data_IF_750453378980
#
_entry.id   IF_750453378980
#
_cell.length_a   1.000
_cell.length_b   1.000
_cell.length_c   1.000
_cell.angle_alpha   90.00
_cell.angle_beta   90.00
_cell.angle_gamma   90.00
#
_symmetry.space_group_name_H-M   'P 1'
#
loop_
_entity.id
_entity.type
_entity.pdbx_description
1 polymer ?
#
# COMPACT_ATOMS: atom_id res chain seq x y z
N UNK A 1 -21.41 20.60 -50.73
CA UNK A 1 -20.24 21.55 -50.21
C UNK A 1 -20.62 21.41 -47.95
N UNK A 2 -20.66 20.93 -47.45
CA UNK A 2 -18.85 20.66 -47.00
C UNK A 2 -19.46 19.29 -45.64
N UNK A 3 -18.74 18.39 -46.14
CA UNK A 3 -19.09 16.95 -44.87
C UNK A 3 -17.32 16.87 -44.14
N UNK A 4 -17.70 17.74 -43.39
CA UNK A 4 -16.01 17.27 -42.45
C UNK A 4 -16.46 16.39 -41.65
N UNK A 5 -15.91 15.24 -42.02
CA UNK A 5 -15.67 13.76 -41.21
C UNK A 5 -14.61 14.64 -39.58
N UNK A 6 -15.07 14.63 -38.75
CA UNK A 6 -14.50 14.89 -37.49
C UNK A 6 -13.81 13.50 -37.12
N UNK A 7 -12.65 12.74 -37.28
CA UNK A 7 -12.39 11.73 -36.85
C UNK A 7 -11.72 12.13 -35.49
N UNK A 8 -12.74 11.39 -34.60
CA UNK A 8 -12.00 11.11 -32.79
C UNK A 8 -10.73 10.58 -32.39
N UNK A 9 -9.57 11.17 -32.31
CA UNK A 9 -8.51 10.41 -31.62
C UNK A 9 -8.49 10.41 -30.83
N UNK A 10 -8.85 8.59 -30.11
CA UNK A 10 -8.73 8.61 -28.28
C UNK A 10 -7.16 8.95 -28.19
N UNK A 11 -6.57 9.47 -27.09
CA UNK A 11 -5.65 9.73 -26.59
C UNK A 11 -6.03 8.73 -25.92
N UNK A 12 -4.83 7.08 -25.45
CA UNK A 12 -4.67 6.41 -24.38
C UNK A 12 -3.67 7.07 -23.87
N UNK A 13 -4.50 7.79 -22.47
CA UNK A 13 -3.79 8.25 -21.64
C UNK A 13 -3.05 6.99 -20.91
N UNK A 14 -1.98 6.50 -21.55
CA UNK A 14 -1.60 5.72 -20.10
C UNK A 14 -0.72 5.90 -18.91
N UNK A 15 -1.56 6.11 -17.82
CA UNK A 15 -1.34 6.25 -16.59
C UNK A 15 -0.28 5.47 -16.33
N UNK A 16 0.97 6.19 -16.64
CA UNK A 16 2.21 6.03 -16.26
C UNK A 16 1.65 5.62 -14.53
N UNK A 17 1.84 4.21 -13.94
CA UNK A 17 1.60 3.52 -12.34
C UNK A 17 3.36 4.92 -11.75
N UNK A 18 3.04 5.30 -11.58
CA UNK A 18 4.00 6.45 -10.89
C UNK A 18 4.15 5.19 -9.02
N UNK A 19 4.64 4.22 -8.81
CA UNK A 19 5.15 3.50 -8.27
C UNK A 19 4.58 4.41 -6.64
N UNK A 20 3.16 3.93 -6.07
CA UNK A 20 2.60 4.81 -5.15
C UNK A 20 3.08 4.20 -3.75
N UNK A 21 4.20 5.11 -3.32
CA UNK A 21 4.54 4.98 -1.74
C UNK A 21 3.67 5.42 -1.34
N UNK A 22 3.97 5.08 0.12
CA UNK A 22 2.64 5.51 1.40
C UNK A 22 3.82 5.43 2.69
N UNK A 23 3.54 6.95 3.36
CA UNK A 23 3.86 6.27 4.63
C UNK A 23 3.26 6.22 5.54
N UNK A 24 3.80 4.83 6.43
CA UNK A 24 3.51 4.59 7.47
C UNK A 24 4.17 4.37 8.60
N UNK A 25 3.58 5.51 9.87
CA UNK A 25 4.12 5.24 10.74
C UNK A 25 3.75 3.92 11.99
N UNK A 26 4.61 3.45 12.61
CA UNK A 26 4.75 2.10 13.39
C UNK A 26 5.04 2.63 14.57
N UNK A 27 4.11 2.80 15.48
CA UNK A 27 4.32 3.34 16.72
C UNK A 27 4.89 2.61 17.94
N UNK A 28 4.60 1.19 17.53
CA UNK A 28 5.41 0.23 18.42
C UNK A 28 6.33 -0.73 17.43
N UNK A 29 7.06 -1.59 18.53
CA UNK A 29 7.51 -2.48 17.67
C UNK A 29 6.77 -3.45 17.02
N UNK A 30 6.56 -3.94 15.70
CA UNK A 30 5.83 -4.42 14.87
C UNK A 30 6.35 -5.89 13.72
N UNK A 31 5.68 -6.79 14.20
CA UNK A 31 6.25 -8.07 13.33
C UNK A 31 5.75 -8.14 12.25
N UNK A 32 6.44 -7.97 11.13
CA UNK A 32 5.95 -8.21 9.33
C UNK A 32 6.72 -9.71 8.85
N UNK A 33 5.96 -10.46 8.35
CA UNK A 33 6.78 -11.58 7.82
C UNK A 33 8.00 -12.10 8.45
N UNK A 34 7.79 -12.46 9.82
CA UNK A 34 8.43 -12.98 10.89
C UNK A 34 9.70 -11.73 11.05
N UNK A 35 9.39 -11.03 10.49
CA UNK A 35 10.89 -9.68 10.65
C UNK A 35 10.25 -8.55 11.83
N UNK A 36 10.95 -8.50 12.82
CA UNK A 36 10.73 -7.29 14.24
C UNK A 36 10.75 -6.10 13.53
N UNK A 37 10.13 -5.33 13.22
CA UNK A 37 10.44 -3.86 12.87
C UNK A 37 10.37 -2.63 14.42
N UNK A 38 11.64 -2.05 14.22
CA UNK A 38 11.28 -1.04 15.35
C UNK A 38 10.12 0.23 14.92
N UNK A 39 9.97 0.92 16.37
CA UNK A 39 8.35 1.80 15.75
C UNK A 39 9.79 2.86 14.77
N UNK A 40 8.63 3.69 13.97
CA UNK A 40 9.36 4.94 13.33
C UNK A 40 8.45 4.76 11.73
N UNK A 41 9.07 5.45 11.22
CA UNK A 41 8.50 5.51 9.62
C UNK A 41 9.14 4.80 8.62
N UNK A 42 8.57 4.14 7.95
CA UNK A 42 8.44 3.09 6.90
C UNK A 42 7.68 3.43 5.99
N UNK A 43 8.49 3.77 4.67
CA UNK A 43 8.01 3.81 2.92
C UNK A 43 7.41 2.52 2.65
N UNK A 44 6.40 2.48 2.67
CA UNK A 44 5.19 1.29 2.17
C UNK A 44 5.39 1.47 0.25
N UNK A 45 6.09 0.29 -0.46
CA UNK A 45 5.45 0.92 -1.99
C UNK A 45 4.92 -0.93 -2.12
N UNK A 46 4.27 -0.45 -3.31
CA UNK A 46 3.71 -1.77 -3.40
C UNK A 46 4.23 -2.30 -5.10
N UNK A 47 4.46 -3.40 -5.10
CA UNK A 47 5.75 -4.67 -6.29
C UNK A 47 4.48 -5.10 -6.09
N UNK A 48 3.88 -5.54 -7.28
CA UNK A 48 3.06 -6.83 -7.68
C UNK A 48 1.95 -7.35 -6.62
N UNK A 49 2.33 -8.08 -5.68
CA UNK A 49 1.51 -8.87 -4.57
C UNK A 49 2.20 -9.25 -3.46
N UNK A 50 3.53 -7.63 -3.46
CA UNK A 50 4.13 -7.77 -2.43
C UNK A 50 4.36 -6.17 -1.73
N UNK A 51 3.88 -6.14 -0.45
CA UNK A 51 4.44 -4.62 0.20
C UNK A 51 5.60 -4.91 0.43
N UNK A 52 6.92 -3.89 -0.04
CA UNK A 52 8.10 -3.24 1.00
C UNK A 52 8.23 -2.40 1.34
N UNK A 53 8.59 -2.47 2.61
CA UNK A 53 8.54 -1.84 3.56
C UNK A 53 10.07 -1.55 3.54
N UNK A 54 10.19 -0.10 3.17
CA UNK A 54 11.93 0.51 3.58
C UNK A 54 12.20 1.67 4.46
N UNK A 55 12.89 1.58 5.46
CA UNK A 55 13.15 2.78 6.58
C UNK A 55 14.69 2.62 6.32
N UNK A 56 15.44 3.90 5.80
CA UNK A 56 16.68 4.37 5.42
C UNK A 56 17.07 3.23 4.95
N UNK A 57 18.22 2.33 5.11
CA UNK A 57 18.79 0.82 4.86
C UNK A 57 18.34 -0.30 5.32
N UNK A 58 17.14 -0.38 5.58
CA UNK A 58 16.49 -1.39 6.28
C UNK A 58 15.31 -1.55 5.46
N UNK A 59 15.00 -2.28 4.41
CA UNK A 59 14.10 -3.30 2.98
C UNK A 59 13.36 -4.77 3.68
N UNK A 60 12.27 -4.36 3.88
CA UNK A 60 11.78 -6.04 3.88
C UNK A 60 10.69 -6.29 3.43
N UNK A 61 10.01 -7.38 2.68
CA UNK A 61 9.26 -7.60 1.57
C UNK A 61 8.48 -8.46 2.29
N UNK A 62 7.23 -8.04 2.39
CA UNK A 62 6.30 -8.92 2.97
C UNK A 62 4.81 -9.31 1.77
N UNK A 63 4.19 -10.50 1.83
CA UNK A 63 2.99 -11.26 0.68
C UNK A 63 1.84 -10.20 1.43
N UNK A 64 1.17 -9.92 1.12
CA UNK A 64 0.26 -8.95 0.84
C UNK A 64 -0.80 -9.13 -0.15
N UNK A 65 -2.39 -9.06 0.63
CA UNK A 65 -3.45 -9.07 -0.54
C UNK A 65 -3.41 -7.50 -0.54
N UNK A 66 -3.77 -7.27 -1.50
CA UNK A 66 -4.51 -5.83 -1.74
C UNK A 66 -5.84 -5.99 -2.32
N UNK A 67 -6.32 -5.35 -1.13
CA UNK A 67 -8.19 -5.65 -1.46
C UNK A 67 -8.57 -3.95 -1.12
N UNK A 68 -10.00 -3.41 -1.93
CA UNK A 68 -10.86 -2.71 -2.15
C UNK A 68 -11.69 -2.25 -0.97
N UNK A 69 -11.74 -1.36 -0.31
CA UNK A 69 -13.22 -1.24 0.52
C UNK A 69 -13.82 -0.44 0.47
N UNK A 70 -14.74 -0.91 0.29
CA UNK A 70 -16.67 0.19 -0.07
C UNK A 70 -16.23 1.53 0.09
N UNK A 71 -15.59 2.13 1.11
CA UNK A 71 -15.17 3.80 1.89
C UNK A 71 -13.69 3.80 1.51
N UNK A 72 -13.39 5.19 0.44
CA UNK A 72 -11.81 5.96 1.40
C UNK A 72 -11.90 5.97 2.54
N UNK A 73 -10.19 5.59 3.12
CA UNK A 73 -9.87 5.78 4.34
C UNK A 73 -9.35 7.56 4.06
N UNK A 74 -9.82 8.00 5.12
CA UNK A 74 -9.30 9.38 5.22
C UNK A 74 -7.75 9.71 5.93
N UNK A 75 -6.99 8.66 6.52
CA UNK A 75 -5.79 8.44 7.06
C UNK A 75 -5.51 7.08 6.81
N UNK A 76 -4.18 6.99 6.87
CA UNK A 76 -3.39 5.33 6.58
C UNK A 76 -3.61 5.00 7.83
N UNK A 77 -3.62 3.79 8.28
CA UNK A 77 -3.95 3.08 9.58
C UNK A 77 -2.88 1.62 9.82
N UNK A 78 -2.55 1.73 10.36
CA UNK A 78 -1.75 -0.49 10.78
C UNK A 78 -2.82 -1.02 11.85
N UNK A 79 -3.35 -1.88 11.51
CA UNK A 79 -3.78 -2.95 12.15
C UNK A 79 -2.90 -4.17 12.92
N UNK A 80 -2.92 -4.28 14.12
CA UNK A 80 -2.21 -5.16 14.33
C UNK A 80 -3.40 -6.48 14.92
N UNK A 81 -2.54 -8.21 15.03
CA UNK A 81 -2.89 -8.80 16.02
C UNK A 81 -2.04 -9.48 16.85
N UNK A 82 -2.61 -9.13 18.27
CA UNK A 82 -1.94 -9.46 19.25
C UNK A 82 -2.49 -11.31 19.39
N UNK A 83 -1.36 -12.16 18.46
CA UNK A 83 -1.15 -13.71 18.79
C UNK A 83 -0.72 -14.11 20.06
N UNK A 84 0.58 -13.28 20.39
CA UNK A 84 1.68 -14.51 21.49
C UNK A 84 2.29 -13.17 21.97
N UNK A 85 1.76 -12.01 22.08
CA UNK A 85 2.78 -10.72 22.77
C UNK A 85 3.29 -10.52 21.93
N UNK A 86 3.05 -10.32 20.75
CA UNK A 86 4.03 -9.92 19.62
C UNK A 86 2.81 -8.87 18.47
N UNK A 87 3.50 -7.65 18.47
CA UNK A 87 2.04 -6.48 17.83
C UNK A 87 3.25 -7.49 16.52
N UNK A 88 1.81 -7.99 15.42
CA UNK A 88 1.45 -8.42 14.37
C UNK A 88 0.95 -7.57 13.65
N UNK A 89 1.73 -6.97 12.18
CA UNK A 89 0.99 -6.58 10.99
C UNK A 89 0.03 -7.74 10.50
N UNK A 90 -1.30 -6.87 10.73
CA UNK A 90 -2.58 -7.73 9.82
C UNK A 90 -3.06 -7.01 8.53
N UNK A 91 -3.39 -5.86 8.62
CA UNK A 91 -3.69 -5.09 7.50
C UNK A 91 -2.99 -3.25 7.61
N UNK A 92 -2.92 -2.86 6.63
CA UNK A 92 -2.00 -1.31 6.50
C UNK A 92 -3.65 -0.48 5.54
N UNK A 93 -4.26 -0.23 5.94
CA UNK A 93 -5.46 0.63 5.29
C UNK A 93 -4.65 2.04 4.44
N UNK A 94 -4.27 2.55 3.67
CA UNK A 94 -3.54 3.58 2.82
C UNK A 94 -4.95 4.55 2.73
N UNK A 95 -4.14 5.84 3.38
CA UNK A 95 -4.82 7.10 3.63
C UNK A 95 -4.91 7.33 2.38
N UNK A 96 -6.15 8.62 1.70
CA UNK A 96 -6.36 8.69 1.16
C UNK A 96 -6.73 8.27 -0.64
N UNK A 97 -7.06 6.86 -0.39
CA UNK A 97 -7.79 5.60 -1.09
C UNK A 97 -8.50 4.72 -0.23
N UNK A 98 -9.33 4.03 -0.87
CA UNK A 98 -10.07 2.35 -0.67
C UNK A 98 -9.03 1.56 -0.88
N UNK A 99 -8.02 1.75 -0.68
CA UNK A 99 -7.09 0.72 -0.96
C UNK A 99 -6.28 -0.05 0.68
N UNK A 100 -6.50 -1.30 0.99
CA UNK A 100 -5.72 -1.92 2.01
C UNK A 100 -5.04 -2.59 1.71
N UNK A 101 -3.78 -3.50 2.53
CA UNK A 101 -2.86 -4.16 2.30
C UNK A 101 -3.09 -5.41 3.32
N UNK A 102 -3.53 -6.74 3.27
CA UNK A 102 -3.87 -7.99 3.77
C UNK A 102 -2.94 -8.17 4.12
N UNK A 103 -1.48 -8.65 5.24
CA UNK A 103 -0.44 -9.38 4.65
C UNK A 103 -1.21 -10.77 5.13
N UNK A 104 -0.54 -11.67 4.41
CA UNK A 104 -0.60 -13.09 4.71
C UNK A 104 0.55 -13.23 6.27
N UNK A 105 -0.20 -13.65 7.02
CA UNK A 105 0.64 -14.07 8.39
C UNK A 105 0.52 -15.84 9.06
#
# INVERSE_FOLDING_TARGET
MKKILLSFATVALAIGSAATSYRVTLFQPSTVNGTELKPGDYKVTLKDNKAVLTSGKTSIEADVKTETADTKFGTTTVRYSNGDGKYRVQEIRLGGTSTRLVFEN
#
